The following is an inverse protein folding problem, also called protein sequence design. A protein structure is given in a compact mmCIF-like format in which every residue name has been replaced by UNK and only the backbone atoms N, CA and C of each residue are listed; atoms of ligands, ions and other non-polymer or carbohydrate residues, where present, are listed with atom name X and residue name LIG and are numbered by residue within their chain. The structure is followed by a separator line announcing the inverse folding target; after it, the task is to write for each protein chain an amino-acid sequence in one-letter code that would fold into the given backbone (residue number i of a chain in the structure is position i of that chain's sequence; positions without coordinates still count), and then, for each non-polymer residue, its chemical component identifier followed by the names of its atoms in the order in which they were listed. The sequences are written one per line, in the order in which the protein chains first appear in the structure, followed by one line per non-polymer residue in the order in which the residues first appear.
data_IF_510314818871
#
_entry.id   IF_510314818871
#
_cell.length_a   1.000
_cell.length_b   1.000
_cell.length_c   1.000
_cell.angle_alpha   90.00
_cell.angle_beta   90.00
_cell.angle_gamma   90.00
#
_symmetry.space_group_name_H-M   'P 1'
#
loop_
_entity.id
_entity.type
_entity.pdbx_description
1 polymer ?
#
# COMPACT_ATOMS: atom_id res chain seq x y z
N UNK A 1 5.56 21.13 -6.99
CA UNK A 1 3.99 20.66 -7.66
C UNK A 1 3.37 20.07 -6.51
N UNK A 2 1.70 20.67 -7.49
CA UNK A 2 0.31 20.93 -5.66
C UNK A 2 -0.65 19.65 -6.98
N UNK A 3 -0.77 18.29 -6.07
CA UNK A 3 -2.10 17.67 -6.97
C UNK A 3 -3.10 18.54 -7.44
N UNK A 4 -3.53 17.67 -8.60
CA UNK A 4 -4.55 18.37 -9.18
C UNK A 4 -5.89 18.09 -8.86
N UNK A 5 -6.24 16.85 -8.36
CA UNK A 5 -7.07 16.77 -7.03
C UNK A 5 -7.67 17.84 -6.02
N UNK A 6 -9.02 18.24 -6.55
CA UNK A 6 -9.30 19.76 -5.98
C UNK A 6 -9.48 18.96 -4.17
N UNK A 7 -9.87 17.77 -3.89
CA UNK A 7 -9.91 17.19 -2.34
C UNK A 7 -8.87 16.89 -2.01
N UNK A 8 -7.48 16.81 -2.25
CA UNK A 8 -6.14 16.51 -2.20
C UNK A 8 -5.44 17.96 -1.97
N UNK A 9 -5.37 18.96 -3.22
CA UNK A 9 -4.55 19.65 -3.16
C UNK A 9 -3.08 19.88 -2.39
N UNK A 10 -2.53 18.92 -2.08
CA UNK A 10 -1.57 19.02 -1.32
C UNK A 10 -0.20 19.34 -2.07
N UNK A 11 0.90 20.33 -1.61
CA UNK A 11 1.79 20.81 -1.71
C UNK A 11 3.03 19.89 -1.76
N UNK A 12 3.55 18.92 -3.11
CA UNK A 12 5.01 18.32 -3.10
C UNK A 12 5.90 18.60 -3.87
N UNK A 13 7.00 18.65 -2.69
CA UNK A 13 8.44 19.13 -3.49
C UNK A 13 8.62 17.91 -3.80
N UNK A 14 9.50 18.00 -5.12
CA UNK A 14 9.98 16.88 -6.00
C UNK A 14 11.56 17.39 -6.33
N UNK A 15 12.49 16.39 -6.31
CA UNK A 15 13.70 16.52 -6.58
C UNK A 15 13.57 14.90 -7.48
N UNK A 16 14.53 15.34 -8.78
CA UNK A 16 14.64 14.32 -10.14
C UNK A 16 15.74 15.14 -11.39
N UNK A 17 15.81 14.41 -12.24
CA UNK A 17 16.63 14.62 -13.10
C UNK A 17 16.23 14.97 -14.60
N UNK A 18 16.33 16.02 -14.97
CA UNK A 18 15.67 16.31 -16.71
C UNK A 18 16.52 15.89 -17.83
N UNK A 19 15.94 15.14 -18.60
CA UNK A 19 17.08 14.57 -19.78
C UNK A 19 16.29 15.26 -20.79
N UNK A 20 17.12 15.19 -22.21
CA UNK A 20 16.74 15.60 -23.67
C UNK A 20 16.83 14.49 -24.40
N UNK A 21 15.71 13.54 -24.98
CA UNK A 21 16.23 12.97 -26.10
C UNK A 21 15.50 12.76 -27.21
N UNK A 22 15.59 12.15 -28.06
CA UNK A 22 14.70 12.28 -29.36
C UNK A 22 13.54 11.18 -29.89
N UNK A 23 12.48 11.90 -29.65
CA UNK A 23 11.06 10.94 -29.70
C UNK A 23 10.40 11.54 -31.31
N UNK A 24 9.73 10.27 -31.40
CA UNK A 24 9.19 10.01 -33.49
C UNK A 24 7.59 10.98 -32.63
N UNK A 25 7.08 11.40 -34.07
CA UNK A 25 5.56 11.97 -34.11
C UNK A 25 4.87 11.18 -34.79
N UNK A 26 3.78 10.73 -34.65
CA UNK A 26 2.41 9.79 -35.83
C UNK A 26 3.23 9.93 -36.98
N UNK A 27 3.56 10.98 -37.55
CA UNK A 27 4.22 10.56 -38.89
C UNK A 27 5.71 9.52 -39.39
N UNK A 28 6.35 9.72 -38.08
CA UNK A 28 7.57 9.13 -38.05
C UNK A 28 8.44 9.83 -37.76
N UNK A 29 8.87 11.58 -38.09
CA UNK A 29 9.30 12.58 -38.00
C UNK A 29 10.10 12.87 -36.43
N UNK A 30 11.38 12.83 -36.17
CA UNK A 30 12.06 12.97 -35.30
C UNK A 30 11.66 14.82 -34.67
N UNK A 31 11.58 14.52 -33.25
CA UNK A 31 11.59 15.81 -32.31
C UNK A 31 12.46 15.47 -31.06
N UNK A 32 12.94 16.63 -30.61
CA UNK A 32 13.45 16.67 -29.22
C UNK A 32 12.11 16.57 -27.72
N UNK A 33 12.29 15.91 -26.59
CA UNK A 33 11.81 15.86 -25.81
C UNK A 33 12.33 15.66 -24.53
N UNK A 34 11.63 16.79 -23.75
CA UNK A 34 12.38 16.72 -22.56
C UNK A 34 11.50 16.56 -21.48
N UNK A 35 12.39 15.44 -21.02
CA UNK A 35 11.85 14.30 -20.02
C UNK A 35 12.37 14.89 -18.47
N UNK A 36 11.44 14.90 -17.37
CA UNK A 36 11.91 14.85 -16.35
C UNK A 36 11.77 12.94 -15.09
N UNK A 37 12.27 12.97 -14.78
CA UNK A 37 12.60 11.82 -13.60
C UNK A 37 12.30 12.30 -12.78
N UNK A 38 11.69 11.62 -11.87
CA UNK A 38 11.49 12.12 -10.16
C UNK A 38 12.17 10.66 -9.91
N UNK A 39 13.09 11.74 -8.62
CA UNK A 39 14.06 10.67 -7.93
C UNK A 39 14.00 10.60 -6.67
N UNK A 40 12.55 11.63 -5.62
CA UNK A 40 12.02 11.62 -4.79
C UNK A 40 10.82 12.32 -4.42
N UNK A 41 10.14 12.51 -4.13
CA UNK A 41 8.75 13.76 -3.50
C UNK A 41 8.38 13.40 -1.83
N UNK A 42 8.32 14.60 -1.37
CA UNK A 42 7.81 14.63 -0.34
C UNK A 42 6.56 15.89 -0.10
N UNK A 43 6.22 15.69 1.17
CA UNK A 43 5.51 14.25 1.27
C UNK A 43 5.23 13.05 -0.02
N UNK A 44 5.75 12.29 0.45
CA UNK A 44 5.64 11.15 -0.85
C UNK A 44 4.48 10.85 -0.92
N UNK A 45 3.32 10.81 -2.21
CA UNK A 45 2.05 10.54 -2.57
C UNK A 45 2.88 8.54 -2.21
N UNK A 46 1.41 8.18 -1.53
CA UNK A 46 1.23 7.08 -1.01
C UNK A 46 0.32 6.14 -2.19
N UNK A 47 0.39 5.23 -2.98
CA UNK A 47 -0.19 4.82 -4.20
C UNK A 47 -1.17 3.87 -3.66
N UNK A 48 -1.32 3.96 -2.57
CA UNK A 48 -3.03 2.83 -2.19
C UNK A 48 -3.79 3.75 -0.96
N UNK A 49 -4.97 3.35 -1.31
CA UNK A 49 -6.07 3.82 0.11
C UNK A 49 -5.77 3.09 1.22
N UNK A 50 -5.69 3.32 2.32
CA UNK A 50 -5.33 2.82 3.81
C UNK A 50 -6.97 3.20 4.54
N UNK A 51 -7.72 1.96 4.81
CA UNK A 51 -8.79 2.33 5.79
C UNK A 51 -8.12 2.97 6.58
N UNK A 52 -9.67 3.78 7.35
CA UNK A 52 -9.20 4.16 8.38
C UNK A 52 -9.00 3.64 9.57
N UNK A 53 -9.13 2.03 9.76
CA UNK A 53 -8.87 1.17 10.65
C UNK A 53 -7.36 0.86 11.18
N UNK A 54 -7.04 0.81 9.52
CA UNK A 54 -5.63 0.23 9.98
C UNK A 54 -4.66 0.77 10.90
N UNK A 55 -3.82 -0.30 11.89
CA UNK A 55 -2.86 0.11 12.53
C UNK A 55 -1.91 1.47 12.10
N UNK A 56 -1.51 1.65 12.82
CA UNK A 56 -0.84 2.88 13.02
C UNK A 56 0.82 2.24 12.91
N UNK A 57 1.42 1.11 13.44
CA UNK A 57 2.45 0.36 12.48
C UNK A 57 2.46 0.15 11.03
N UNK A 58 1.59 -0.20 10.52
CA UNK A 58 1.22 -0.51 9.30
C UNK A 58 1.56 0.54 8.61
N UNK A 59 0.58 1.96 8.98
CA UNK A 59 0.45 3.24 8.07
C UNK A 59 2.08 3.87 7.81
N UNK A 60 2.72 4.20 9.02
CA UNK A 60 4.02 4.12 9.17
C UNK A 60 4.94 3.74 8.10
N UNK A 61 4.89 2.27 8.01
CA UNK A 61 5.52 1.47 7.20
C UNK A 61 5.11 1.75 6.00
N UNK A 62 4.08 1.56 5.56
CA UNK A 62 3.71 2.16 3.88
C UNK A 62 3.67 3.76 3.63
N UNK A 63 3.84 4.60 4.60
CA UNK A 63 4.43 5.78 4.21
C UNK A 63 5.99 6.16 4.07
N UNK A 64 6.33 5.24 4.73
CA UNK A 64 8.16 4.82 4.79
C UNK A 64 8.31 4.32 3.29
N UNK A 65 7.66 3.21 3.39
CA UNK A 65 7.95 2.69 1.58
C UNK A 65 7.24 3.83 0.92
N UNK A 66 6.31 4.42 0.47
CA UNK A 66 6.52 5.16 -0.66
C UNK A 66 7.29 6.52 -0.79
N UNK A 67 7.98 7.00 0.45
CA UNK A 67 8.83 7.63 0.72
C UNK A 67 10.14 7.16 -0.47
N UNK A 68 10.38 5.88 -0.11
CA UNK A 68 11.47 5.01 -0.66
C UNK A 68 11.20 4.47 -2.40
N UNK A 69 9.91 4.58 -2.75
CA UNK A 69 9.23 3.87 -4.18
C UNK A 69 9.90 4.24 -5.51
N UNK A 70 10.13 6.21 -5.50
CA UNK A 70 11.17 6.88 -6.06
C UNK A 70 12.46 6.51 -6.50
N UNK A 71 13.50 6.24 -5.33
CA UNK A 71 14.67 6.41 -4.97
C UNK A 71 15.39 5.15 -5.12
N UNK A 72 14.74 4.33 -4.44
CA UNK A 72 15.53 2.59 -3.81
C UNK A 72 14.28 2.02 -3.65
N UNK A 73 14.17 1.04 -5.02
CA UNK A 73 13.09 0.10 -4.85
C UNK A 73 13.21 -0.99 -4.09
N UNK A 74 14.36 -1.61 -3.78
CA UNK A 74 15.03 -2.60 -2.83
C UNK A 74 14.41 -2.07 -1.32
N UNK A 75 14.75 -0.96 -1.10
CA UNK A 75 14.34 -0.36 0.50
C UNK A 75 12.82 -0.43 0.21
N UNK A 76 12.76 0.25 -0.37
CA UNK A 76 10.69 0.48 -0.48
C UNK A 76 10.66 -1.13 -0.42
N UNK A 77 11.10 -2.26 -0.63
CA UNK A 77 10.22 -3.57 -0.51
C UNK A 77 10.56 -3.91 0.72
N UNK A 78 11.64 -3.53 1.60
CA UNK A 78 12.21 -4.16 2.71
C UNK A 78 10.88 -3.33 3.43
N UNK A 79 10.65 -1.96 3.43
CA UNK A 79 9.80 -1.31 4.31
C UNK A 79 7.91 -1.58 3.98
N UNK A 80 7.82 -2.16 3.14
CA UNK A 80 6.27 -3.58 2.81
C UNK A 80 6.52 -4.11 3.25
N UNK A 81 7.81 -5.56 3.58
CA UNK A 81 7.93 -6.11 4.47
C UNK A 81 8.01 -6.29 5.71
N UNK A 82 8.18 -4.50 6.41
CA UNK A 82 7.76 -4.45 7.98
C UNK A 82 6.61 -4.12 7.91
N UNK A 83 6.05 -3.50 6.90
CA UNK A 83 4.41 -3.60 7.17
C UNK A 83 3.82 -4.88 7.09
N UNK A 84 3.69 -5.70 6.53
CA UNK A 84 3.63 -7.09 6.69
C UNK A 84 3.83 -7.44 8.43
N UNK A 85 5.08 -7.34 8.69
CA UNK A 85 4.71 -7.68 9.76
C UNK A 85 4.39 -7.18 11.10
N UNK A 86 4.22 -5.73 10.61
CA UNK A 86 3.35 -4.89 11.91
C UNK A 86 1.78 -5.39 11.55
N UNK A 87 1.32 -5.76 10.14
CA UNK A 87 0.30 -5.91 10.07
C UNK A 87 -0.30 -7.39 11.29
N UNK A 88 0.84 -8.62 10.85
CA UNK A 88 0.55 -9.76 11.81
C UNK A 88 0.52 -9.35 12.78
N UNK A 89 1.30 -8.40 13.38
CA UNK A 89 1.98 -8.10 15.13
C UNK A 89 0.18 -7.60 15.52
N UNK A 90 -0.49 -6.73 14.91
CA UNK A 90 -1.51 -6.32 15.26
C UNK A 90 -2.68 -6.98 15.22
N UNK A 91 -2.73 -8.31 14.40
CA UNK A 91 -3.28 -9.17 14.36
C UNK A 91 -3.52 -10.34 15.48
N UNK A 92 -2.26 -10.04 16.29
CA UNK A 92 -1.84 -10.52 17.57
C UNK A 92 -0.77 -12.38 17.56
N UNK A 93 -0.33 -11.89 15.88
CA UNK A 93 0.29 -13.25 15.81
C UNK A 93 1.88 -12.92 16.41
N UNK A 94 2.12 -14.25 17.32
CA UNK A 94 3.33 -14.06 17.99
C UNK A 94 4.60 -14.00 17.09
N UNK A 95 5.45 -13.09 17.38
CA UNK A 95 7.26 -13.14 17.16
C UNK A 95 8.00 -13.85 17.62
N UNK A 96 7.50 -14.60 18.19
CA UNK A 96 8.66 -15.67 18.86
C UNK A 96 7.63 -17.07 18.99
N UNK A 97 8.46 -18.06 19.53
CA UNK A 97 8.07 -19.20 19.71
C UNK A 97 8.89 -19.97 20.97
N UNK A 98 8.39 -20.38 21.71
CA UNK A 98 9.53 -21.31 22.82
C UNK A 98 9.70 -22.48 22.13
N UNK A 99 11.08 -22.89 22.54
CA UNK A 99 11.57 -24.45 21.57
C UNK A 99 12.62 -24.59 22.86
N UNK A 100 11.97 -26.17 23.23
CA UNK A 100 12.47 -26.94 24.34
C UNK A 100 13.34 -27.48 23.40
N UNK A 101 15.10 -27.21 23.64
CA UNK A 101 15.95 -26.94 24.53
C UNK A 101 16.37 -25.06 24.49
N UNK A 102 16.51 -24.78 23.40
CA UNK A 102 17.19 -23.32 22.72
C UNK A 102 16.38 -22.13 23.44
N UNK A 103 15.20 -22.11 24.47
CA UNK A 103 14.46 -21.08 25.00
C UNK A 103 13.46 -20.64 23.92
N UNK A 104 13.49 -19.12 23.74
CA UNK A 104 12.36 -18.08 23.24
C UNK A 104 13.42 -17.96 21.36
N UNK A 105 12.62 -18.12 20.66
CA UNK A 105 13.27 -18.24 19.11
C UNK A 105 11.96 -17.60 18.03
N UNK A 106 12.64 -16.29 17.97
CA UNK A 106 12.03 -15.51 16.66
C UNK A 106 11.29 -16.59 15.33
N UNK A 107 9.88 -16.54 15.49
CA UNK A 107 9.15 -16.67 14.24
C UNK A 107 9.96 -16.29 12.91
N UNK A 108 10.40 -16.91 11.88
CA UNK A 108 10.25 -15.77 10.36
C UNK A 108 9.21 -15.56 10.29
N UNK A 109 8.90 -14.64 9.09
CA UNK A 109 7.88 -13.80 8.48
C UNK A 109 6.72 -15.13 7.65
N UNK A 110 7.68 -16.11 7.31
CA UNK A 110 6.51 -17.27 6.69
C UNK A 110 6.13 -18.19 7.41
N UNK A 111 6.60 -18.10 8.34
CA UNK A 111 5.57 -18.87 9.43
C UNK A 111 4.55 -18.70 10.20
N UNK A 112 4.99 -17.03 10.53
CA UNK A 112 3.88 -16.47 11.06
C UNK A 112 2.77 -16.04 9.81
N UNK A 113 2.81 -16.11 8.95
CA UNK A 113 1.75 -16.11 7.67
C UNK A 113 1.12 -17.40 7.81
N UNK A 114 1.91 -18.45 7.55
CA UNK A 114 1.02 -19.80 7.96
C UNK A 114 0.35 -19.89 9.41
N UNK A 115 0.77 -19.56 10.06
CA UNK A 115 -0.28 -19.60 11.17
C UNK A 115 -1.38 -18.65 11.56
N UNK A 116 -1.18 -17.60 10.58
CA UNK A 116 -2.28 -16.35 9.98
C UNK A 116 -3.14 -16.97 9.30
N UNK A 117 -2.52 -17.73 8.11
CA UNK A 117 -3.83 -18.38 7.48
C UNK A 117 -4.07 -19.48 7.82
N UNK A 118 -4.08 -20.26 9.28
CA UNK A 118 -5.02 -21.36 9.87
C UNK A 118 -5.97 -21.10 10.60
N UNK A 119 -5.89 -19.82 11.19
CA UNK A 119 -7.61 -18.91 11.56
C UNK A 119 -8.34 -18.51 10.16
N UNK A 120 -9.23 -18.34 10.63
CA UNK A 120 -10.94 -17.93 9.36
C UNK A 120 -10.83 -16.49 9.22
N UNK A 121 -9.65 -15.73 9.93
CA UNK A 121 -9.75 -14.14 9.09
C UNK A 121 -9.01 -14.63 8.27
N UNK A 122 -7.44 -15.33 8.24
CA UNK A 122 -6.00 -15.47 7.80
C UNK A 122 -6.01 -16.11 6.65
N UNK A 123 -7.04 -17.54 6.75
CA UNK A 123 -7.28 -18.46 5.33
C UNK A 123 -7.44 -17.99 4.19
N UNK A 124 -8.45 -16.56 3.75
CA UNK A 124 -8.14 -16.03 2.38
C UNK A 124 -7.09 -14.85 2.39
N UNK A 125 -6.53 -14.71 3.18
CA UNK A 125 -4.92 -13.71 3.19
C UNK A 125 -3.81 -14.22 3.35
N UNK A 126 -3.48 -15.57 3.77
CA UNK A 126 -2.24 -16.11 3.69
C UNK A 126 -1.75 -16.18 2.06
N UNK A 127 -2.48 -16.16 1.12
CA UNK A 127 -1.79 -16.60 -0.41
C UNK A 127 -1.41 -14.86 -0.69
N UNK A 128 -1.64 -14.06 -0.45
CA UNK A 128 -1.51 -12.41 -0.62
C UNK A 128 -0.27 -12.24 0.04
N UNK A 129 -0.16 -12.34 1.49
CA UNK A 129 0.93 -12.11 2.55
C UNK A 129 2.02 -13.15 2.43
N UNK A 130 1.86 -13.99 1.44
CA UNK A 130 2.57 -14.54 1.31
C UNK A 130 3.85 -14.46 -0.23
N UNK A 131 2.92 -14.00 -0.87
CA UNK A 131 3.20 -12.70 -2.27
C UNK A 131 3.94 -11.62 -2.04
N UNK A 132 3.13 -11.00 -0.95
CA UNK A 132 4.09 -9.53 -0.45
C UNK A 132 5.30 -10.16 -0.17
N UNK A 133 5.24 -10.97 0.90
CA UNK A 133 6.81 -11.56 1.42
C UNK A 133 7.90 -11.56 0.13
N UNK A 134 7.53 -12.58 -0.66
CA UNK A 134 8.34 -13.21 -2.21
C UNK A 134 8.85 -12.25 -2.83
N UNK A 135 7.42 -10.83 -3.18
CA UNK A 135 8.49 -9.80 -3.43
C UNK A 135 9.46 -8.79 -2.58
N UNK A 136 9.13 -9.10 -1.00
CA UNK A 136 9.95 -8.13 -0.49
C UNK A 136 11.39 -8.81 0.01
N UNK A 137 11.24 -10.32 -0.45
CA UNK A 137 12.45 -11.09 -0.75
C UNK A 137 13.24 -10.84 -1.75
N UNK A 138 13.16 -10.56 -2.82
CA UNK A 138 13.56 -10.11 -3.65
C UNK A 138 14.23 -9.13 -3.72
N UNK A 139 13.98 -7.73 -3.34
CA UNK A 139 14.71 -7.13 -3.39
C UNK A 139 15.83 -6.79 -2.15
N UNK A 140 16.65 -8.55 -1.93
CA UNK A 140 17.34 -8.70 -1.04
C UNK A 140 19.07 -9.25 -1.60
N UNK A 141 18.51 -10.12 -2.85
CA UNK A 141 19.20 -10.52 -3.71
C UNK A 141 20.34 -9.88 -4.59
N UNK A 142 21.39 -9.23 -4.75
CA UNK A 142 22.02 -8.69 -5.51
C UNK A 142 22.99 -9.81 -6.44
N UNK A 143 21.92 -10.79 -7.08
CA UNK A 143 22.81 -12.37 -7.64
C UNK A 143 22.97 -11.93 -9.30
N UNK A 144 22.30 -10.37 -9.87
CA UNK A 144 22.82 -10.52 -10.86
C UNK A 144 21.13 -10.74 -11.65
N UNK A 145 20.15 -11.64 -11.36
CA UNK A 145 19.43 -12.53 -12.43
C UNK A 145 17.67 -11.75 -12.35
N UNK A 146 17.74 -10.46 -11.49
CA UNK A 146 16.86 -9.26 -11.74
C UNK A 146 16.62 -8.39 -10.68
N UNK A 147 17.21 -6.95 -10.94
CA UNK A 147 17.28 -6.11 -9.98
C UNK A 147 15.39 -5.77 -9.91
N UNK A 148 14.87 -5.44 -8.54
CA UNK A 148 13.42 -5.36 -8.10
C UNK A 148 13.03 -3.88 -8.86
N UNK A 149 12.05 -4.28 -9.76
CA UNK A 149 11.43 -2.77 -10.78
C UNK A 149 10.25 -1.98 -9.66
N UNK A 150 10.58 -0.82 -9.99
CA UNK A 150 9.25 0.17 -9.37
C UNK A 150 7.88 -0.23 -9.59
N UNK A 151 7.67 -1.67 -10.60
CA UNK A 151 6.46 -1.78 -10.81
C UNK A 151 6.59 -2.88 -10.36
N UNK A 152 7.31 -3.55 -9.09
CA UNK A 152 7.27 -5.04 -8.22
C UNK A 152 6.84 -4.47 -6.91
N UNK A 153 7.22 -2.98 -7.05
CA UNK A 153 6.89 -2.57 -5.76
C UNK A 153 5.20 -1.82 -5.53
N UNK A 154 4.97 -1.03 -6.68
CA UNK A 154 3.87 -1.22 -7.05
C UNK A 154 2.28 -2.39 -6.67
N UNK A 155 2.88 -3.29 -7.29
CA UNK A 155 2.27 -4.52 -7.21
C UNK A 155 2.31 -5.02 -5.31
N UNK A 156 3.70 -4.88 -5.17
CA UNK A 156 3.36 -5.06 -3.35
C UNK A 156 2.45 -3.95 -3.03
N UNK A 157 2.64 -3.14 -3.43
CA UNK A 157 1.55 -1.76 -2.50
C UNK A 157 0.36 -2.61 -2.87
N UNK A 158 -0.37 -2.74 -4.00
CA UNK A 158 -1.59 -3.45 -3.96
C UNK A 158 -1.79 -4.72 -3.20
N UNK A 159 -0.46 -5.12 -3.56
CA UNK A 159 -1.07 -6.54 -2.41
C UNK A 159 -1.31 -5.93 -0.98
N UNK A 160 -0.70 -5.50 -0.93
CA UNK A 160 -0.90 -5.07 0.96
C UNK A 160 -2.37 -4.11 0.96
N UNK A 161 -2.68 -3.44 -0.20
CA UNK A 161 -4.26 -2.76 0.47
C UNK A 161 -4.98 -3.67 0.14
N UNK A 162 -5.11 -4.60 -0.57
CA UNK A 162 -5.79 -5.89 -0.60
C UNK A 162 -6.49 -6.72 0.73
N UNK A 163 -5.06 -7.19 1.11
CA UNK A 163 -5.07 -7.35 2.69
C UNK A 163 -5.65 -6.84 3.21
N UNK A 164 -5.34 -5.22 3.59
CA UNK A 164 -5.86 -3.99 4.41
C UNK A 164 -7.54 -3.97 4.42
N UNK A 165 -7.95 -3.80 3.25
CA UNK A 165 -9.52 -2.96 3.24
C UNK A 165 -9.81 -4.66 3.08
N UNK A 166 -9.74 -5.94 2.87
CA UNK A 166 -10.46 -7.59 3.56
C UNK A 166 -10.36 -6.99 4.95
N UNK A 167 -9.43 -6.81 6.15
CA UNK A 167 -9.44 -6.94 7.29
C UNK A 167 -9.85 -5.76 8.28
N UNK A 168 -10.05 -4.56 7.55
CA UNK A 168 -10.17 -3.12 8.05
C UNK A 168 -10.63 -2.51 7.12
N UNK A 169 -11.32 -2.35 6.32
CA UNK A 169 -12.56 -1.60 5.65
C UNK A 169 -14.00 -2.32 6.51
N UNK A 170 -15.11 -1.02 6.36
CA UNK A 170 -16.30 -0.99 6.80
C UNK A 170 -17.19 -1.13 5.24
N UNK A 171 -16.31 -1.02 4.00
CA UNK A 171 -16.84 -1.02 2.59
C UNK A 171 -17.94 -1.79 2.39
N UNK A 172 -17.91 -3.25 3.06
CA UNK A 172 -18.90 -4.24 2.86
C UNK A 172 -20.04 -3.93 3.37
N UNK A 173 -19.79 -3.67 4.73
CA UNK A 173 -20.85 -3.93 5.70
C UNK A 173 -21.42 -2.62 5.54
N UNK A 174 -21.10 -1.35 5.19
CA UNK A 174 -21.63 -0.26 4.81
C UNK A 174 -22.83 -0.06 3.35
N UNK A 175 -22.45 -1.28 2.63
CA UNK A 175 -22.99 -1.73 1.55
C UNK A 175 -24.06 -2.41 1.68
N UNK A 176 -24.25 -3.10 2.52
CA UNK A 176 -25.00 -3.98 3.36
C UNK A 176 -26.41 -3.83 4.00
N UNK A 177 -25.97 -2.72 5.00
CA UNK A 177 -26.85 -1.45 5.26
C UNK A 177 -27.57 -0.69 4.37
N UNK A 178 -26.51 -0.11 3.03
CA UNK A 178 -27.61 0.25 1.79
C UNK A 178 -28.82 -0.91 1.42
N UNK A 179 -27.72 -1.83 1.01
CA UNK A 179 -29.07 -2.71 0.48
C UNK A 179 -29.94 -3.13 1.50
N UNK A 180 -29.62 -3.39 2.45
CA UNK A 180 -30.76 -3.63 3.75
C UNK A 180 -31.82 -2.65 3.85
N UNK A 181 -31.51 -0.96 3.69
CA UNK A 181 -32.09 -0.29 3.59
C UNK A 181 -32.81 0.18 2.51
N UNK A 182 -32.59 -0.06 1.09
CA UNK A 182 -33.00 0.09 -0.29
C UNK A 182 -34.22 -1.15 -0.28
N UNK A 183 -34.37 -2.34 -0.01
CA UNK A 183 -34.75 -3.63 0.14
C UNK A 183 -36.16 -3.27 1.09
N UNK A 184 -35.67 -2.78 2.31
CA UNK A 184 -36.79 -2.49 3.58
C UNK A 184 -37.19 -1.29 2.87
N UNK A 185 -37.60 -0.87 2.06
CA UNK A 185 -38.05 0.69 1.45
C UNK A 185 -38.93 0.18 0.60
N UNK A 186 -38.19 -1.01 -0.39
CA UNK A 186 -38.35 -1.03 -1.45
C UNK A 186 -38.81 -0.24 -2.91
N UNK A 187 -37.40 0.96 -2.66
CA UNK A 187 -37.13 2.02 -3.46
C UNK A 187 -36.19 2.60 -2.93
N UNK A 188 -35.36 3.68 -3.71
CA UNK A 188 -34.44 4.65 -3.39
C UNK A 188 -34.07 5.43 -1.67
N UNK A 189 -33.22 5.12 -1.02
CA UNK A 189 -32.79 5.46 0.02
C UNK A 189 -32.52 6.59 -0.52
N UNK A 190 -32.85 7.83 -0.04
CA UNK A 190 -31.95 9.74 -0.22
C UNK A 190 -31.24 9.42 1.07
N UNK A 191 -29.76 9.95 0.66
CA UNK A 191 -29.16 9.96 1.33
C UNK A 191 -29.07 10.88 2.37
N UNK A 192 -28.95 11.29 3.89
CA UNK A 192 -29.27 12.71 4.33
C UNK A 192 -28.03 13.57 4.24
N UNK A 193 -28.85 14.88 3.78
CA UNK A 193 -27.98 15.71 3.37
C UNK A 193 -26.74 16.02 4.70
N UNK A 194 -25.64 16.13 5.06
CA UNK A 194 -24.64 16.40 5.87
C UNK A 194 -24.97 17.80 6.06
N UNK A 195 -25.15 18.43 6.99
CA UNK A 195 -24.78 19.79 6.76
C UNK A 195 -23.39 20.51 7.19
N UNK A 196 -22.85 20.23 6.43
CA UNK A 196 -21.37 20.85 6.44
C UNK A 196 -21.91 22.35 7.08
N UNK A 197 -21.56 23.07 8.22
CA UNK A 197 -21.11 23.73 9.04
C UNK A 197 -19.88 24.26 8.60
N UNK A 198 -19.97 24.63 7.45
CA UNK A 198 -18.19 25.95 6.88
C UNK A 198 -18.82 26.69 7.80
N UNK A 199 -17.54 26.84 8.64
CA UNK A 199 -16.92 28.54 10.03
C UNK A 199 -16.55 29.24 8.41
N UNK A 200 -16.74 30.23 8.04
CA UNK A 200 -15.52 30.88 7.28
C UNK A 200 -14.68 31.04 7.90
N UNK A 201 -13.01 31.56 6.72
CA UNK A 201 -12.46 31.53 7.43
C UNK A 201 -12.03 32.92 8.14
N UNK A 202 -11.64 34.08 8.78
CA UNK A 202 -11.43 35.16 9.46
C UNK A 202 -10.87 35.95 8.08
#
# INVERSE_FOLDING_TARGET
MICDNEKCAEAVTVSGRTSVDVDFNHEGHPFLSTYYKILFAFPSPVPISMPIHTPDGVKSALIAAAGLLWATPDAAMNKLRQAVEAFLSAEKIPSTTTKKPRGRVRLSLHCRITRYGETPKGLPLASALLAAKWLGNAGSHDDGSASVTRDDVLLAFQVVEHVLDERYSDRRQKLLQQITAVNKKKGPVRPTRRKTRVKPPF
#
